data_IF_680872092028
#
_entry.id   IF_680872092028
#
_cell.length_a   1.000
_cell.length_b   1.000
_cell.length_c   1.000
_cell.angle_alpha   90.00
_cell.angle_beta   90.00
_cell.angle_gamma   90.00
#
_symmetry.space_group_name_H-M   'P 1'
#
loop_
_entity.id
_entity.type
_entity.pdbx_description
1 polymer ?
#
# COMPACT_ATOMS: atom_id res chain seq x y z
N UNK A 1 23.57 -32.45 -9.89
CA UNK A 1 22.76 -32.99 -9.97
C UNK A 1 21.96 -31.93 -10.69
N UNK A 2 21.08 -32.87 -11.78
CA UNK A 2 20.45 -31.87 -12.60
C UNK A 2 18.59 -31.84 -11.94
N UNK A 3 17.95 -30.22 -11.82
CA UNK A 3 17.17 -29.98 -11.55
C UNK A 3 16.33 -29.59 -13.08
N UNK A 4 15.60 -30.00 -13.20
CA UNK A 4 14.25 -29.26 -14.10
C UNK A 4 12.89 -28.96 -13.22
N UNK A 5 12.99 -27.51 -14.01
CA UNK A 5 12.10 -26.35 -13.15
C UNK A 5 10.69 -26.28 -14.24
N UNK A 6 9.60 -27.37 -13.89
CA UNK A 6 8.37 -26.94 -14.99
C UNK A 6 7.66 -26.00 -14.77
N UNK A 7 7.81 -24.74 -14.90
CA UNK A 7 6.82 -23.62 -15.35
C UNK A 7 5.89 -23.96 -15.47
N UNK A 8 4.61 -23.81 -14.94
CA UNK A 8 3.02 -23.80 -15.34
C UNK A 8 2.23 -22.60 -15.74
N UNK A 9 2.00 -21.89 -16.65
CA UNK A 9 0.91 -20.93 -16.97
C UNK A 9 2.63 -19.52 -17.73
N UNK A 10 1.61 -18.76 -18.06
CA UNK A 10 2.45 -17.46 -18.82
C UNK A 10 2.03 -16.19 -18.41
N UNK A 11 2.09 -15.95 -16.88
CA UNK A 11 2.15 -14.89 -15.97
C UNK A 11 3.36 -14.39 -16.14
N UNK A 12 3.37 -12.91 -16.37
CA UNK A 12 4.59 -12.40 -15.97
C UNK A 12 5.44 -12.86 -14.34
N UNK A 13 4.91 -12.89 -13.61
CA UNK A 13 5.09 -13.22 -12.29
C UNK A 13 5.23 -14.71 -11.92
N UNK A 14 4.72 -15.71 -12.23
CA UNK A 14 4.80 -16.84 -12.71
C UNK A 14 6.23 -17.16 -13.46
N UNK A 15 6.92 -16.70 -14.13
CA UNK A 15 8.06 -16.83 -15.38
C UNK A 15 8.83 -15.96 -14.22
N UNK A 16 8.88 -14.91 -13.47
CA UNK A 16 9.41 -14.60 -12.83
C UNK A 16 10.28 -15.49 -11.56
N UNK A 17 9.10 -15.83 -10.98
CA UNK A 17 9.29 -16.68 -10.05
C UNK A 17 9.95 -18.09 -10.48
N UNK A 18 9.67 -18.61 -11.37
CA UNK A 18 10.85 -19.93 -12.03
C UNK A 18 12.42 -19.43 -12.16
N UNK A 19 12.05 -17.99 -12.73
CA UNK A 19 13.74 -17.50 -12.74
C UNK A 19 14.52 -17.37 -11.52
N UNK A 20 13.81 -16.80 -10.40
CA UNK A 20 14.21 -16.19 -9.06
C UNK A 20 14.47 -17.57 -8.52
N UNK A 21 13.87 -18.57 -8.43
CA UNK A 21 14.19 -20.28 -8.19
C UNK A 21 15.46 -20.75 -8.53
N UNK A 22 15.82 -20.77 -10.17
CA UNK A 22 16.73 -21.23 -10.90
C UNK A 22 17.99 -20.22 -10.63
N UNK A 23 17.90 -18.66 -10.20
CA UNK A 23 19.39 -18.08 -10.08
C UNK A 23 19.59 -18.44 -9.08
N UNK A 24 18.74 -18.51 -7.06
CA UNK A 24 18.84 -18.51 -6.63
C UNK A 24 19.36 -19.70 -5.99
N UNK A 25 18.90 -21.18 -6.61
CA UNK A 25 20.03 -22.37 -6.71
C UNK A 25 21.04 -22.84 -7.20
N UNK A 26 21.48 -22.18 -8.46
CA UNK A 26 22.70 -21.90 -9.03
C UNK A 26 23.42 -20.88 -7.77
N UNK A 27 23.05 -20.21 -6.85
CA UNK A 27 23.94 -19.46 -6.12
C UNK A 27 23.88 -20.21 -5.09
N UNK A 28 23.11 -21.07 -4.13
CA UNK A 28 23.38 -22.01 -3.52
C UNK A 28 24.44 -22.72 -3.50
N UNK A 29 24.49 -23.41 -4.84
CA UNK A 29 25.22 -24.59 -5.20
C UNK A 29 25.58 -24.20 -6.33
N UNK A 30 26.43 -23.63 -6.85
CA UNK A 30 27.22 -23.62 -7.85
C UNK A 30 27.80 -25.36 -9.32
N UNK A 31 26.87 -26.22 -8.22
CA UNK A 31 27.71 -27.59 -9.39
C UNK A 31 26.29 -27.83 -10.08
N UNK A 32 25.23 -27.35 -9.46
CA UNK A 32 23.31 -27.65 -9.66
C UNK A 32 23.76 -27.12 -11.17
N UNK A 33 23.21 -28.15 -12.28
CA UNK A 33 22.67 -27.86 -13.14
C UNK A 33 20.84 -27.92 -13.15
N UNK A 34 21.01 -26.10 -13.67
CA UNK A 34 19.64 -26.04 -13.50
C UNK A 34 18.73 -25.68 -14.92
N UNK A 35 17.67 -25.64 -15.19
CA UNK A 35 16.99 -25.72 -16.84
C UNK A 35 15.69 -25.42 -16.21
N UNK A 36 14.96 -25.30 -17.21
CA UNK A 36 13.43 -24.34 -16.97
C UNK A 36 12.66 -24.64 -18.53
N UNK A 37 11.56 -25.53 -18.49
CA UNK A 37 10.68 -25.55 -19.44
C UNK A 37 9.29 -25.42 -19.06
N UNK A 38 9.11 -25.05 -20.42
CA UNK A 38 7.18 -25.08 -19.98
C UNK A 38 6.60 -26.14 -19.83
N UNK A 39 5.46 -26.19 -19.50
CA UNK A 39 4.30 -27.12 -18.78
C UNK A 39 2.62 -26.52 -19.13
N UNK A 40 2.01 -27.03 -19.70
CA UNK A 40 0.64 -26.43 -19.55
C UNK A 40 0.01 -26.64 -18.27
N UNK A 41 0.30 -27.42 -17.80
CA UNK A 41 -0.57 -28.60 -16.31
C UNK A 41 0.08 -29.06 -15.67
N UNK A 42 0.19 -29.06 -14.48
CA UNK A 42 0.62 -29.63 -13.36
C UNK A 42 0.84 -31.66 -13.67
N UNK A 43 1.42 -32.39 -13.87
CA UNK A 43 1.55 -33.60 -14.01
C UNK A 43 2.22 -34.17 -13.01
N UNK A 44 1.85 -35.13 -12.10
CA UNK A 44 1.93 -36.17 -11.01
C UNK A 44 3.20 -37.36 -11.60
N UNK A 45 2.79 -37.44 -12.77
CA UNK A 45 3.65 -38.59 -13.31
C UNK A 45 4.64 -38.23 -13.93
N UNK A 46 5.00 -37.06 -14.41
CA UNK A 46 6.21 -36.23 -14.79
C UNK A 46 7.44 -37.01 -13.78
N UNK A 47 8.28 -37.88 -14.17
CA UNK A 47 9.29 -37.83 -13.19
C UNK A 47 10.46 -36.99 -13.31
N UNK A 48 11.67 -36.28 -12.45
CA UNK A 48 12.50 -35.39 -11.90
C UNK A 48 12.25 -34.20 -12.65
N UNK A 49 11.38 -34.10 -12.56
CA UNK A 49 10.74 -32.23 -12.50
C UNK A 49 9.94 -31.48 -11.29
N UNK A 50 10.62 -30.46 -10.92
CA UNK A 50 10.41 -29.40 -10.00
C UNK A 50 9.23 -28.63 -10.31
N UNK A 51 8.01 -28.45 -10.15
CA UNK A 51 7.01 -27.32 -10.99
C UNK A 51 6.81 -26.21 -10.05
N UNK A 52 6.55 -24.98 -11.19
CA UNK A 52 6.83 -24.29 -9.88
C UNK A 52 5.34 -23.02 -11.40
N UNK A 53 4.11 -23.03 -10.44
CA UNK A 53 2.98 -22.28 -11.21
C UNK A 53 1.95 -22.44 -10.36
N UNK A 54 0.87 -22.10 -11.04
CA UNK A 54 -0.71 -22.48 -10.82
C UNK A 54 -1.82 -22.92 -11.62
N UNK A 55 -2.09 -24.36 -10.51
CA UNK A 55 -3.45 -24.92 -11.25
C UNK A 55 -4.41 -25.20 -10.53
N UNK A 56 -4.72 -24.68 -9.05
CA UNK A 56 -5.38 -24.59 -8.39
C UNK A 56 -6.48 -23.30 -8.88
N UNK A 57 -7.74 -23.23 -8.27
CA UNK A 57 -8.69 -22.02 -8.06
C UNK A 57 -8.06 -20.89 -7.47
N UNK A 58 -8.31 -20.00 -7.94
CA UNK A 58 -8.15 -18.43 -7.80
C UNK A 58 -8.78 -17.92 -6.07
N UNK A 59 -8.15 -17.71 -5.39
CA UNK A 59 -8.19 -16.84 -3.90
C UNK A 59 -7.40 -15.70 -3.96
N UNK A 60 -7.68 -14.66 -3.56
CA UNK A 60 -7.45 -13.21 -3.24
C UNK A 60 -6.42 -13.22 -2.23
N UNK A 61 -6.45 -14.00 -1.08
CA UNK A 61 -5.77 -14.39 0.07
C UNK A 61 -4.20 -15.15 -0.38
N UNK A 62 -3.27 -14.74 0.30
CA UNK A 62 -1.95 -15.38 -0.57
C UNK A 62 -1.60 -16.92 -0.15
N UNK A 63 -2.48 -17.72 0.12
CA UNK A 63 -2.00 -19.09 -0.20
C UNK A 63 -0.79 -19.59 -1.04
N UNK A 64 0.02 -20.40 0.23
CA UNK A 64 1.19 -20.94 -0.71
C UNK A 64 1.42 -22.24 0.11
N UNK A 65 1.49 -23.38 -1.04
CA UNK A 65 1.68 -24.58 -0.92
C UNK A 65 2.96 -24.93 -1.41
N UNK A 66 4.00 -25.68 -0.86
CA UNK A 66 5.36 -26.31 -0.99
C UNK A 66 5.28 -28.11 -0.92
N UNK A 67 5.49 -28.93 -1.90
CA UNK A 67 5.40 -30.48 -1.77
C UNK A 67 6.54 -30.66 -2.88
N UNK A 68 8.02 -30.33 -2.26
CA UNK A 68 9.19 -31.07 -2.76
C UNK A 68 9.93 -32.32 -2.42
N UNK A 69 10.27 -33.35 -3.13
CA UNK A 69 11.38 -33.86 -2.52
C UNK A 69 12.33 -34.70 -3.63
N UNK A 70 13.54 -35.00 -3.26
CA UNK A 70 14.71 -34.90 -4.24
C UNK A 70 14.60 -34.29 -5.27
N UNK A 71 14.22 -32.76 -5.56
CA UNK A 71 14.02 -31.97 -6.24
C UNK A 71 13.02 -32.20 -7.30
N UNK A 72 11.96 -33.05 -7.15
CA UNK A 72 10.99 -33.26 -7.82
C UNK A 72 9.70 -32.84 -6.75
N UNK A 73 8.59 -32.64 -8.05
CA UNK A 73 7.42 -32.11 -6.52
C UNK A 73 7.00 -30.56 -7.54
N UNK A 74 6.29 -30.14 -6.32
CA UNK A 74 5.67 -28.57 -7.04
C UNK A 74 5.89 -27.77 -5.41
N UNK A 75 5.81 -26.56 -6.24
CA UNK A 75 5.68 -25.00 -5.64
C UNK A 75 4.80 -23.94 -6.21
N UNK A 76 3.55 -24.28 -5.27
CA UNK A 76 2.30 -23.61 -6.16
C UNK A 76 1.79 -22.22 -4.80
N UNK A 77 0.61 -21.28 -5.45
CA UNK A 77 0.04 -20.41 -4.80
C UNK A 77 -1.50 -20.44 -5.10
N UNK A 78 -2.07 -19.36 -4.62
CA UNK A 78 -3.26 -18.93 -5.24
C UNK A 78 -3.86 -18.46 -5.97
N UNK A 79 -3.33 -17.09 -6.14
CA UNK A 79 -2.64 -16.57 -7.35
C UNK A 79 -1.51 -16.19 -7.82
N UNK A 80 -0.90 -15.19 -8.92
CA UNK A 80 0.46 -15.66 -9.24
C UNK A 80 1.60 -14.38 -8.71
N UNK A 81 1.45 -13.79 -7.49
CA UNK A 81 2.10 -13.46 -6.37
C UNK A 81 2.24 -14.69 -5.85
N UNK A 82 1.56 -15.27 -4.89
CA UNK A 82 1.44 -16.28 -4.15
C UNK A 82 2.85 -17.82 -5.13
N UNK A 83 2.53 -17.68 -5.64
CA UNK A 83 3.76 -18.44 -6.68
C UNK A 83 5.02 -18.04 -6.18
N UNK A 84 5.00 -16.58 -6.29
CA UNK A 84 6.67 -16.09 -6.53
C UNK A 84 6.52 -16.05 -4.72
N UNK A 85 5.49 -15.80 -3.76
CA UNK A 85 6.05 -15.87 -2.45
C UNK A 85 6.43 -16.93 -1.63
N UNK A 86 5.68 -18.48 -2.42
CA UNK A 86 5.96 -19.63 -2.33
C UNK A 86 7.68 -20.36 -2.54
N UNK A 87 8.09 -19.54 -3.79
CA UNK A 87 9.65 -19.86 -4.33
C UNK A 87 10.50 -18.85 -3.09
N UNK A 88 9.87 -17.49 -2.49
CA UNK A 88 10.62 -17.38 -1.59
C UNK A 88 10.53 -17.72 -0.21
N UNK A 89 9.57 -18.76 0.24
CA UNK A 89 9.23 -19.38 0.85
C UNK A 89 10.53 -20.89 0.92
N UNK A 90 10.51 -21.66 -0.04
CA UNK A 90 10.98 -22.52 -0.65
C UNK A 90 12.35 -21.91 0.09
N UNK A 91 13.13 -20.74 -0.85
CA UNK A 91 14.59 -20.73 -0.72
C UNK A 91 14.81 -20.07 0.85
N UNK A 92 13.84 -19.20 1.48
CA UNK A 92 14.53 -19.36 3.04
C UNK A 92 14.71 -20.93 3.51
N UNK A 93 13.87 -21.62 3.72
CA UNK A 93 13.93 -23.25 4.04
C UNK A 93 15.01 -23.80 3.81
N UNK A 94 15.91 -23.49 2.25
CA UNK A 94 17.05 -23.84 1.98
C UNK A 94 17.90 -22.89 2.34
N UNK A 95 17.54 -21.60 3.78
CA UNK A 95 18.56 -21.03 3.92
C UNK A 95 18.79 -19.65 3.42
N UNK A 96 18.37 -19.23 2.38
CA UNK A 96 18.12 -17.63 2.33
C UNK A 96 17.45 -16.88 3.09
N UNK A 97 18.23 -15.55 3.09
CA UNK A 97 17.68 -15.01 4.24
C UNK A 97 17.41 -13.22 3.47
N UNK A 98 16.47 -12.38 3.73
CA UNK A 98 16.80 -10.84 3.12
C UNK A 98 16.87 -9.92 4.07
N UNK A 99 17.60 -9.83 5.08
CA UNK A 99 17.77 -9.10 6.02
C UNK A 99 17.19 -7.25 5.93
N UNK A 100 17.40 -6.80 4.72
CA UNK A 100 16.91 -5.35 4.15
C UNK A 100 16.94 -5.47 2.58
N UNK A 101 16.19 -4.08 2.26
CA UNK A 101 16.11 -3.79 0.61
C UNK A 101 17.86 -3.84 -0.04
N UNK A 102 17.99 -4.38 -1.26
CA UNK A 102 18.91 -4.23 -1.63
C UNK A 102 19.94 -5.52 -1.61
N UNK A 103 20.96 -5.78 -2.28
CA UNK A 103 21.67 -6.79 -2.39
C UNK A 103 22.82 -7.16 -1.46
N UNK A 104 23.06 -5.97 -0.65
CA UNK A 104 23.82 -6.35 0.53
C UNK A 104 22.86 -7.03 2.16
N UNK A 105 21.61 -6.62 1.71
CA UNK A 105 20.66 -7.23 2.87
C UNK A 105 20.84 -8.76 2.49
N UNK A 106 21.01 -9.57 1.57
CA UNK A 106 20.96 -10.95 1.64
C UNK A 106 22.05 -11.79 1.53
N UNK A 107 21.78 -12.92 2.16
CA UNK A 107 22.35 -13.87 3.12
C UNK A 107 22.15 -15.12 1.93
N UNK A 108 22.59 -16.07 1.20
CA UNK A 108 22.82 -16.91 0.61
C UNK A 108 23.64 -18.27 0.64
N UNK A 109 23.41 -19.50 1.45
CA UNK A 109 24.31 -20.30 1.84
C UNK A 109 25.02 -21.05 1.11
N UNK A 110 26.50 -20.89 0.73
CA UNK A 110 26.50 -21.76 -0.43
C UNK A 110 27.11 -22.98 0.01
N UNK A 111 26.59 -24.01 -0.16
CA UNK A 111 26.68 -25.40 0.49
C UNK A 111 25.90 -26.54 -1.17
N UNK A 112 26.87 -27.88 -1.12
CA UNK A 112 26.47 -28.45 -2.05
C UNK A 112 24.80 -29.06 -1.58
N UNK A 113 23.55 -28.97 -2.56
CA UNK A 113 22.45 -29.34 -2.32
C UNK A 113 22.43 -30.98 -2.50
N UNK A 114 21.89 -31.91 -1.65
CA UNK A 114 21.70 -33.27 -1.79
C UNK A 114 19.73 -33.37 -2.13
N UNK A 115 19.53 -34.58 -2.43
CA UNK A 115 18.11 -34.89 -2.52
C UNK A 115 17.47 -34.44 -1.30
N UNK A 116 18.23 -34.81 -0.29
CA UNK A 116 17.60 -34.51 1.00
C UNK A 116 17.37 -32.83 1.66
N UNK A 117 18.22 -32.49 1.16
CA UNK A 117 18.60 -30.94 1.74
C UNK A 117 17.24 -30.20 0.66
N UNK A 118 16.91 -30.64 -0.37
CA UNK A 118 15.46 -29.85 -0.96
C UNK A 118 14.33 -30.58 -0.63
N UNK A 119 13.84 -31.68 0.18
CA UNK A 119 13.06 -32.11 0.57
C UNK A 119 11.64 -30.80 1.56
N UNK A 120 10.73 -30.72 0.92
CA UNK A 120 10.32 -29.47 1.95
C UNK A 120 8.88 -29.68 1.34
N UNK A 121 7.73 -30.23 2.93
CA UNK A 121 6.60 -29.96 2.65
C UNK A 121 5.89 -28.30 3.08
N UNK A 122 5.29 -27.78 3.26
CA UNK A 122 5.35 -26.80 3.45
C UNK A 122 3.24 -26.04 2.99
N UNK A 123 2.49 -25.76 4.10
CA UNK A 123 1.14 -25.09 3.62
C UNK A 123 1.10 -23.91 4.23
N UNK A 124 0.70 -22.36 3.92
CA UNK A 124 0.51 -21.77 4.80
C UNK A 124 -0.18 -20.66 3.67
N UNK A 125 -1.02 -19.53 5.02
CA UNK A 125 -1.80 -18.62 4.23
C UNK A 125 -1.65 -17.47 5.21
N UNK A 126 -1.24 -16.19 4.46
CA UNK A 126 -0.81 -15.19 5.73
C UNK A 126 -2.16 -14.55 6.65
N UNK A 127 -1.53 -14.11 7.89
CA UNK A 127 -2.97 -13.90 8.60
C UNK A 127 -4.12 -12.72 7.45
N UNK A 128 -3.38 -11.77 7.54
CA UNK A 128 -3.89 -10.31 6.66
C UNK A 128 -3.40 -10.47 5.69
N UNK A 129 -4.18 -9.68 4.54
CA UNK A 129 -4.87 -9.77 3.18
C UNK A 129 -3.46 -8.63 3.25
N UNK A 130 -4.10 -7.26 3.91
CA UNK A 130 -2.62 -6.01 3.38
C UNK A 130 -1.65 -6.10 3.82
N UNK A 131 -0.47 -6.45 3.47
CA UNK A 131 0.80 -6.45 3.88
C UNK A 131 1.91 -5.03 2.93
N UNK A 132 1.67 -3.98 3.20
CA UNK A 132 2.55 -3.16 2.25
C UNK A 132 3.42 -2.03 2.78
N UNK A 133 3.72 -1.50 1.91
CA UNK A 133 4.57 0.18 1.88
C UNK A 133 3.99 1.03 0.98
N UNK A 134 4.40 2.40 1.66
CA UNK A 134 3.89 3.23 0.75
C UNK A 134 5.51 4.26 0.79
N UNK A 135 5.20 4.77 -0.54
CA UNK A 135 6.06 5.63 -0.51
C UNK A 135 5.93 7.08 0.06
N UNK A 136 7.48 7.23 0.82
CA UNK A 136 7.96 8.48 1.91
C UNK A 136 9.01 8.66 1.72
N UNK A 137 9.34 10.12 2.44
CA UNK A 137 10.85 10.81 2.75
C UNK A 137 11.60 11.23 1.72
N UNK A 138 12.98 11.03 1.61
CA UNK A 138 13.43 11.37 0.20
C UNK A 138 14.34 10.03 -0.48
N UNK A 139 13.33 10.09 -1.91
CA UNK A 139 13.58 8.79 -2.34
C UNK A 139 14.37 8.82 -3.56
N UNK A 140 15.25 7.74 -3.79
CA UNK A 140 16.09 7.48 -5.28
C UNK A 140 15.18 6.82 -6.35
N UNK A 141 15.27 6.10 -7.11
CA UNK A 141 14.88 5.00 -7.69
C UNK A 141 15.57 3.70 -7.25
N UNK A 142 16.47 3.42 -7.34
CA UNK A 142 17.09 2.43 -6.54
C UNK A 142 16.74 1.89 -5.55
N UNK A 143 16.51 3.06 -4.25
CA UNK A 143 16.00 3.10 -3.15
C UNK A 143 14.81 2.49 -2.89
N UNK A 144 13.69 3.16 -3.82
CA UNK A 144 12.43 2.70 -4.27
C UNK A 144 12.22 1.06 -4.72
N UNK A 145 13.32 0.86 -5.62
CA UNK A 145 13.26 -0.13 -6.55
C UNK A 145 13.45 -1.59 -5.63
N UNK A 146 14.65 -1.40 -4.82
CA UNK A 146 15.10 -1.85 -3.75
C UNK A 146 14.12 -2.67 -2.62
N UNK A 147 13.26 -1.78 -2.22
CA UNK A 147 12.60 -1.51 -1.88
C UNK A 147 11.31 -3.10 -2.13
N UNK A 148 10.88 -2.46 -3.14
CA UNK A 148 9.80 -3.49 -4.39
C UNK A 148 10.30 -4.89 -4.66
N UNK A 149 11.77 -4.71 -4.63
CA UNK A 149 12.31 -6.45 -4.69
C UNK A 149 12.13 -6.93 -3.61
N UNK A 150 12.42 -6.26 -2.26
CA UNK A 150 12.43 -6.92 -0.95
C UNK A 150 10.95 -7.69 -0.14
N UNK A 151 10.27 -6.72 -0.62
CA UNK A 151 8.56 -7.32 -0.17
C UNK A 151 8.49 -8.74 -0.53
N UNK A 152 8.54 -9.08 -1.79
CA UNK A 152 7.89 -10.43 -1.40
C UNK A 152 8.86 -11.43 -0.99
N UNK A 153 9.79 -11.25 -1.18
CA UNK A 153 11.39 -11.75 -0.43
C UNK A 153 11.09 -12.17 1.28
N UNK A 154 10.30 -11.41 1.67
CA UNK A 154 9.89 -11.61 3.27
C UNK A 154 7.95 -11.61 3.31
N UNK A 155 7.92 -11.69 2.91
CA UNK A 155 6.30 -12.62 2.53
C UNK A 155 4.79 -11.16 2.20
N UNK A 156 5.71 -9.50 2.14
CA UNK A 156 4.89 -8.70 1.60
C UNK A 156 4.36 -8.67 0.73
N UNK A 157 2.98 -7.90 0.07
CA UNK A 157 2.45 -8.11 -1.22
C UNK A 157 1.84 -6.74 -1.67
N UNK A 158 2.28 -5.45 -1.41
CA UNK A 158 1.84 -4.29 -1.69
C UNK A 158 2.94 -3.05 -1.55
N UNK A 159 2.41 -2.48 -2.73
CA UNK A 159 3.17 -1.32 -2.85
C UNK A 159 2.51 0.22 -3.30
N UNK A 160 2.80 1.03 -2.50
CA UNK A 160 1.92 2.20 -2.74
C UNK A 160 3.17 3.08 -3.42
N UNK A 161 2.54 4.19 -4.19
CA UNK A 161 2.99 5.11 -4.79
C UNK A 161 2.23 6.51 -4.53
N UNK A 162 2.31 7.44 -3.85
CA UNK A 162 1.33 8.46 -4.17
C UNK A 162 1.57 9.58 -4.53
N UNK A 163 0.56 10.31 -4.39
CA UNK A 163 0.59 11.41 -5.80
C UNK A 163 0.01 11.08 -7.24
N UNK A 164 -0.34 11.49 -8.05
CA UNK A 164 -0.55 11.17 -9.68
C UNK A 164 1.04 11.29 -9.84
N UNK A 165 1.80 12.11 -9.96
CA UNK A 165 3.42 12.22 -9.87
C UNK A 165 4.03 12.28 -8.87
N UNK A 166 4.96 11.34 -8.06
CA UNK A 166 5.49 11.29 -6.87
C UNK A 166 6.41 12.44 -6.53
N UNK A 167 6.70 13.53 -7.56
CA UNK A 167 7.66 14.64 -7.46
C UNK A 167 8.54 14.89 -6.16
N UNK A 168 7.56 15.03 -5.07
CA UNK A 168 7.79 15.66 -3.97
C UNK A 168 8.85 14.64 -3.36
N UNK A 169 8.51 13.57 -3.27
CA UNK A 169 9.50 12.36 -2.71
C UNK A 169 10.98 12.38 -3.18
N UNK A 170 10.77 12.51 -4.58
CA UNK A 170 12.36 12.12 -5.71
C UNK A 170 12.84 13.04 -4.93
N UNK A 171 12.18 14.84 -5.47
CA UNK A 171 13.27 16.12 -5.46
C UNK A 171 13.48 16.44 -4.03
N UNK A 172 12.91 16.21 -3.04
CA UNK A 172 13.61 16.60 -1.85
C UNK A 172 15.27 16.03 -1.44
N UNK A 173 15.33 14.22 -2.10
CA UNK A 173 16.83 14.35 -2.28
C UNK A 173 17.43 15.17 -3.13
N UNK A 174 17.06 15.44 -3.66
CA UNK A 174 17.94 16.46 -4.93
C UNK A 174 18.18 17.72 -4.04
N UNK A 175 17.43 18.43 -3.25
CA UNK A 175 17.77 19.60 -2.34
C UNK A 175 18.63 19.13 -0.95
N UNK A 176 18.71 18.23 -0.58
CA UNK A 176 19.22 17.58 0.68
C UNK A 176 20.47 16.82 0.06
N UNK A 177 20.63 17.04 -1.08
CA UNK A 177 22.66 16.14 -1.74
C UNK A 177 22.28 16.33 -2.98
N UNK A 178 22.94 17.60 -3.09
CA UNK A 178 23.29 18.36 -4.52
C UNK A 178 24.55 17.79 -4.81
N UNK A 179 24.14 17.10 -5.82
CA UNK A 179 25.45 16.21 -6.46
C UNK A 179 25.38 16.95 -7.74
N UNK A 180 26.59 16.99 -8.70
CA UNK A 180 26.87 17.52 -9.65
C UNK A 180 25.78 16.65 -11.24
N UNK A 181 24.61 16.04 -10.30
CA UNK A 181 23.39 16.11 -11.33
C UNK A 181 22.56 16.68 -11.36
N UNK A 182 21.86 17.16 -12.47
CA UNK A 182 20.58 18.15 -12.99
C UNK A 182 19.50 17.44 -11.63
N UNK A 183 18.74 18.93 -11.59
CA UNK A 183 17.53 18.48 -10.54
C UNK A 183 16.32 17.67 -11.10
N UNK A 184 16.06 16.67 -11.15
CA UNK A 184 14.86 15.85 -11.47
C UNK A 184 13.58 16.92 -11.16
N UNK A 185 13.15 16.88 -12.75
CA UNK A 185 11.80 17.53 -13.37
C UNK A 185 10.88 16.21 -12.83
N UNK A 186 9.38 17.01 -12.94
CA UNK A 186 8.38 16.35 -12.62
C UNK A 186 8.13 15.23 -14.01
N UNK A 187 8.15 15.64 -14.85
CA UNK A 187 8.44 14.46 -16.17
C UNK A 187 9.62 13.22 -16.17
N UNK A 188 10.91 13.98 -15.44
CA UNK A 188 11.82 12.42 -15.34
C UNK A 188 10.92 12.17 -13.84
N UNK A 189 10.28 12.24 -12.72
CA UNK A 189 9.66 11.74 -11.92
C UNK A 189 8.40 10.56 -12.64
N UNK A 190 8.06 11.54 -13.19
CA UNK A 190 6.67 10.73 -14.16
C UNK A 190 7.54 8.85 -15.10
N UNK A 191 8.60 9.26 -15.27
CA UNK A 191 8.85 8.17 -16.13
C UNK A 191 9.74 7.29 -14.92
N UNK A 192 10.22 7.91 -14.04
CA UNK A 192 10.68 6.92 -12.98
C UNK A 192 9.61 6.05 -12.30
N UNK A 193 8.29 6.99 -12.41
CA UNK A 193 7.23 5.99 -11.98
C UNK A 193 6.58 4.91 -12.79
N UNK A 194 6.46 5.25 -14.04
CA UNK A 194 6.33 4.40 -15.11
C UNK A 194 7.42 2.83 -15.11
N UNK A 195 8.63 3.17 -14.87
CA UNK A 195 9.41 2.15 -14.82
C UNK A 195 9.21 1.38 -13.09
N UNK A 196 8.89 2.22 -11.86
CA UNK A 196 8.82 1.30 -10.82
C UNK A 196 7.44 0.55 -10.85
N UNK A 197 6.18 0.92 -11.55
CA UNK A 197 5.19 0.43 -11.97
C UNK A 197 5.09 -0.70 -12.75
N UNK A 198 6.28 -0.86 -13.60
CA UNK A 198 6.10 -2.46 -14.68
C UNK A 198 7.14 -3.51 -13.55
N UNK A 199 8.09 -3.24 -12.29
CA UNK A 199 8.34 -3.57 -11.73
C UNK A 199 7.74 -4.48 -10.56
N UNK A 200 7.00 -2.94 -9.77
CA UNK A 200 5.84 -3.69 -8.76
C UNK A 200 4.86 -4.80 -9.77
N UNK A 201 4.14 -4.80 -10.53
CA UNK A 201 3.70 -5.28 -11.40
C UNK A 201 3.95 -6.95 -12.13
N UNK A 202 5.74 -6.92 -12.71
CA UNK A 202 6.32 -8.15 -12.85
C UNK A 202 6.25 -9.35 -11.30
N UNK A 203 6.68 -8.64 -10.13
CA UNK A 203 6.48 -8.82 -8.88
C UNK A 203 5.07 -9.85 -7.97
N UNK A 204 4.02 -9.01 -9.28
CA UNK A 204 2.84 -9.14 -8.77
C UNK A 204 2.03 -8.41 -7.57
N UNK A 205 3.10 -7.60 -7.17
CA UNK A 205 1.97 -6.72 -6.19
C UNK A 205 1.24 -5.82 -6.15
N UNK A 206 0.49 -5.85 -5.13
CA UNK A 206 -0.79 -5.15 -5.49
C UNK A 206 -0.46 -3.21 -5.47
N UNK A 207 -0.81 -2.67 -6.17
CA UNK A 207 -0.59 -1.30 -6.98
C UNK A 207 -1.69 -0.38 -6.56
N UNK A 208 -1.06 0.37 -5.49
CA UNK A 208 -1.97 1.60 -5.28
C UNK A 208 -1.57 2.78 -5.64
N UNK A 209 -2.11 3.64 -5.85
CA UNK A 209 -2.13 5.20 -6.49
C UNK A 209 -2.81 6.28 -5.78
N UNK A 210 -1.98 7.15 -5.45
CA UNK A 210 -2.89 8.73 -5.61
C UNK A 210 -2.85 8.88 -4.83
N UNK A 211 -3.95 9.00 -3.89
CA UNK A 211 -4.25 9.28 -2.20
C UNK A 211 -4.43 10.99 -2.20
N UNK A 212 -4.01 11.65 -2.10
CA UNK A 212 -4.61 13.47 -1.71
C UNK A 212 -4.03 13.84 -3.59
N UNK A 213 -4.63 15.46 -3.55
CA UNK A 213 -4.90 16.13 -4.41
C UNK A 213 -5.33 16.21 -5.68
N UNK A 214 -6.57 15.86 -5.48
CA UNK A 214 -7.39 15.61 -6.66
C UNK A 214 -7.91 16.93 -6.92
N UNK A 215 -7.56 17.77 -6.26
CA UNK A 215 -7.86 19.16 -7.00
C UNK A 215 -7.95 19.49 -7.81
N UNK A 216 -5.89 19.24 -8.25
CA UNK A 216 -5.33 19.46 -9.52
C UNK A 216 -5.43 19.20 -10.73
N UNK A 217 -6.32 17.97 -10.80
CA UNK A 217 -6.96 17.46 -12.38
C UNK A 217 -8.18 18.37 -12.62
N UNK A 218 -8.82 19.18 -11.58
CA UNK A 218 -9.83 20.14 -12.32
C UNK A 218 -9.50 20.98 -12.82
N UNK A 219 -8.05 21.18 -12.73
CA UNK A 219 -7.17 22.46 -13.17
C UNK A 219 -6.13 22.29 -14.33
N UNK A 220 -6.46 20.87 -14.58
CA UNK A 220 -6.21 20.02 -16.10
C UNK A 220 -4.55 20.00 -15.66
N UNK A 221 -3.86 19.64 -14.84
CA UNK A 221 -2.64 19.68 -13.90
C UNK A 221 -2.36 18.24 -12.91
N UNK A 222 -1.34 17.51 -13.20
CA UNK A 222 -1.60 16.25 -11.66
C UNK A 222 -0.81 16.92 -10.99
N UNK A 223 -1.24 16.16 -9.61
CA UNK A 223 -0.96 16.18 -8.13
C UNK A 223 0.57 16.00 -8.21
N UNK A 224 1.90 17.09 -7.69
CA UNK A 224 3.09 16.66 -7.81
C UNK A 224 3.35 16.95 -5.98
N UNK A 225 2.59 16.72 -4.82
CA UNK A 225 2.34 16.76 -3.71
C UNK A 225 2.43 18.20 -3.10
N UNK A 226 3.22 18.79 -2.50
CA UNK A 226 3.35 20.09 -2.16
C UNK A 226 4.27 20.67 -2.99
N UNK A 227 4.59 21.05 -4.34
CA UNK A 227 5.39 21.28 -5.63
C UNK A 227 3.76 21.84 -6.15
N UNK A 228 3.53 22.82 -5.98
CA UNK A 228 2.71 23.60 -6.97
C UNK A 228 2.96 24.55 -7.94
N UNK A 229 2.52 23.96 -9.10
CA UNK A 229 3.38 24.59 -10.39
C UNK A 229 2.20 26.27 -10.23
N UNK A 230 2.59 27.45 -10.82
CA UNK A 230 1.94 28.23 -10.72
C UNK A 230 0.11 28.22 -11.40
N UNK A 231 -0.26 27.97 -10.56
CA UNK A 231 -2.26 28.10 -11.17
C UNK A 231 -2.66 29.41 -11.48
N UNK A 232 -3.17 29.27 -12.19
CA UNK A 232 -4.23 30.88 -12.67
C UNK A 232 -5.63 30.57 -11.55
N UNK A 233 -6.30 30.78 -10.46
CA UNK A 233 -7.18 30.29 -9.85
C UNK A 233 -8.07 31.18 -10.08
N UNK A 234 -8.82 30.92 -11.34
CA UNK A 234 -10.20 31.32 -11.52
C UNK A 234 -11.39 31.46 -10.30
N UNK A 235 -12.64 32.48 -10.63
CA UNK A 235 -13.48 32.57 -9.91
C UNK A 235 -14.51 31.90 -9.88
N UNK A 236 -14.49 31.17 -10.76
CA UNK A 236 -15.01 29.51 -10.92
C UNK A 236 -14.64 28.85 -10.33
N UNK A 237 -13.14 28.24 -9.93
CA UNK A 237 -13.29 27.37 -9.23
C UNK A 237 -13.28 27.86 -8.31
N UNK A 238 -12.75 28.79 -7.51
CA UNK A 238 -13.43 29.42 -5.99
C UNK A 238 -14.60 29.12 -5.68
N UNK A 239 -15.73 29.52 -6.52
CA UNK A 239 -17.11 29.28 -6.31
C UNK A 239 -17.42 27.97 -5.64
N UNK A 240 -16.25 26.88 -6.19
CA UNK A 240 -16.38 25.63 -5.66
C UNK A 240 -15.63 25.42 -4.05
N UNK A 241 -14.64 26.25 -4.04
CA UNK A 241 -13.76 26.02 -2.96
C UNK A 241 -14.70 26.00 -1.40
N UNK A 242 -14.50 25.18 -0.59
CA UNK A 242 -14.84 25.22 0.88
C UNK A 242 -15.13 26.92 1.66
N UNK A 243 -16.63 27.56 1.93
CA UNK A 243 -16.53 28.94 2.50
C UNK A 243 -15.93 28.57 3.67
N UNK A 244 -15.23 28.91 4.11
CA UNK A 244 -14.48 28.88 5.76
C UNK A 244 -14.45 30.42 6.57
N UNK A 245 -14.92 31.01 7.47
CA UNK A 245 -14.84 32.37 8.13
C UNK A 245 -15.04 32.96 6.73
N UNK A 246 -15.99 32.66 6.50
CA UNK A 246 -16.99 33.70 5.84
C UNK A 246 -15.88 34.21 3.93
N UNK A 247 -15.24 33.27 3.83
CA UNK A 247 -14.22 33.06 2.66
C UNK A 247 -14.19 32.04 1.86
N UNK A 248 -13.67 31.88 0.56
CA UNK A 248 -13.62 30.99 -0.37
C UNK A 248 -12.25 31.31 -0.82
N UNK A 249 -11.12 30.56 -0.39
CA UNK A 249 -9.96 30.72 -0.58
C UNK A 249 -8.81 29.55 -0.39
N UNK A 250 -8.17 29.67 -1.35
CA UNK A 250 -6.99 28.42 -1.16
C UNK A 250 -6.41 27.90 0.10
N UNK A 251 -6.50 27.42 0.99
CA UNK A 251 -6.36 27.10 2.25
C UNK A 251 -4.90 26.89 2.38
N UNK A 252 -4.37 27.34 2.98
CA UNK A 252 -2.93 27.54 3.42
C UNK A 252 -2.01 27.97 2.37
N UNK A 253 -2.54 28.12 1.05
CA UNK A 253 -1.80 28.19 -0.02
C UNK A 253 -1.58 27.45 -1.15
N UNK A 254 -1.82 26.15 -0.65
CA UNK A 254 -1.90 24.67 -1.01
C UNK A 254 -3.15 24.08 -1.65
N UNK A 255 -3.30 23.95 -2.88
CA UNK A 255 -4.42 22.96 -3.34
C UNK A 255 -3.93 21.53 -2.71
N UNK A 256 -2.89 20.72 -2.29
CA UNK A 256 -3.11 19.40 -1.92
C UNK A 256 -4.15 19.94 -0.70
N UNK A 257 -4.02 20.81 0.29
CA UNK A 257 -4.39 21.32 2.01
C UNK A 257 -5.71 21.70 1.36
N UNK A 258 -6.51 22.08 0.27
CA UNK A 258 -8.26 22.99 0.43
C UNK A 258 -9.02 21.53 -0.09
N UNK A 259 -9.99 22.10 0.78
CA UNK A 259 -11.14 21.39 0.57
C UNK A 259 -12.00 22.22 -0.09
N UNK A 260 -13.46 21.21 -1.02
CA UNK A 260 -14.40 22.20 -1.72
C UNK A 260 -15.54 21.96 -0.68
N UNK A 261 -16.38 22.89 -1.28
CA UNK A 261 -17.99 23.10 -0.76
C UNK A 261 -18.79 21.26 -1.55
N UNK A 262 -18.98 20.31 -0.72
CA UNK A 262 -19.33 18.75 -1.23
C UNK A 262 -20.98 19.34 -1.76
N UNK A 263 -21.67 19.91 -0.71
CA UNK A 263 -22.85 20.35 -1.34
C UNK A 263 -22.88 21.25 -2.47
N UNK A 264 -22.28 21.73 -3.24
CA UNK A 264 -21.90 22.17 -4.64
C UNK A 264 -21.84 20.95 -5.50
N UNK A 265 -23.06 20.21 -6.45
CA UNK A 265 -22.87 19.22 -7.27
C UNK A 265 -21.86 19.48 -8.14
N UNK A 266 -21.75 20.63 -9.19
CA UNK A 266 -20.92 21.12 -9.81
C UNK A 266 -19.12 20.48 -9.62
N UNK A 267 -18.78 20.87 -7.75
CA UNK A 267 -17.83 20.87 -7.50
C UNK A 267 -17.31 19.14 -7.10
N UNK A 268 -18.42 18.21 -6.68
CA UNK A 268 -18.66 16.93 -6.55
C UNK A 268 -18.47 16.41 -8.33
N UNK A 269 -19.10 16.52 -9.11
CA UNK A 269 -19.37 16.00 -10.55
C UNK A 269 -17.80 15.98 -10.98
N UNK A 270 -17.35 17.55 -10.89
CA UNK A 270 -16.33 17.63 -12.10
C UNK A 270 -14.85 16.66 -10.99
N UNK A 271 -15.09 16.89 -9.70
CA UNK A 271 -13.68 16.05 -9.02
C UNK A 271 -14.31 14.66 -9.13
N UNK A 272 -15.11 14.23 -8.83
CA UNK A 272 -15.60 12.35 -9.50
C UNK A 272 -15.16 11.97 -11.19
N UNK A 273 -15.43 13.05 -12.09
CA UNK A 273 -15.20 12.73 -13.10
C UNK A 273 -13.78 12.56 -13.65
N UNK A 274 -12.67 13.80 -12.74
CA UNK A 274 -11.19 13.76 -13.05
C UNK A 274 -11.14 12.22 -12.30
N UNK A 275 -11.39 11.44 -11.40
CA UNK A 275 -10.76 10.74 -10.94
C UNK A 275 -11.38 9.43 -11.31
N UNK A 276 -12.62 9.08 -12.40
CA UNK A 276 -13.04 8.36 -13.03
C UNK A 276 -12.46 8.18 -14.32
N UNK A 277 -11.72 9.49 -15.07
CA UNK A 277 -11.13 9.49 -16.01
C UNK A 277 -9.56 9.04 -15.59
N UNK A 278 -8.86 9.41 -14.93
CA UNK A 278 -7.81 8.95 -13.98
C UNK A 278 -7.90 7.01 -14.08
N UNK A 279 -8.97 6.56 -13.50
CA UNK A 279 -8.63 4.96 -13.41
C UNK A 279 -9.27 4.71 -14.53
N UNK A 280 -9.86 5.08 -15.63
CA UNK A 280 -9.52 4.86 -17.07
C UNK A 280 -8.21 4.49 -17.63
N UNK A 281 -7.32 5.67 -17.06
CA UNK A 281 -6.11 5.77 -17.73
C UNK A 281 -4.80 5.04 -16.97
N UNK A 282 -4.91 4.73 -15.92
CA UNK A 282 -4.90 3.94 -14.72
C UNK A 282 -4.90 2.31 -14.84
N UNK A 283 -5.05 1.68 -15.62
CA UNK A 283 -5.67 0.17 -15.48
C UNK A 283 -4.66 -0.38 -14.71
N UNK A 284 -3.19 -0.50 -14.88
CA UNK A 284 -2.60 -1.13 -14.08
C UNK A 284 -2.52 -0.69 -12.34
N UNK A 285 -3.23 0.65 -11.91
CA UNK A 285 -3.44 0.45 -10.57
C UNK A 285 -4.89 -0.68 -10.05
N UNK A 286 -4.51 -1.25 -9.03
CA UNK A 286 -5.34 -2.07 -7.90
C UNK A 286 -6.44 -1.88 -7.37
N UNK A 287 -5.72 -0.74 -7.02
CA UNK A 287 -6.43 0.52 -5.77
C UNK A 287 -6.14 1.93 -5.98
N UNK A 288 -7.81 2.12 -6.41
CA UNK A 288 -7.01 3.96 -6.30
C UNK A 288 -7.71 4.49 -5.45
N UNK A 289 -6.78 5.70 -4.40
CA UNK A 289 -7.26 5.94 -3.37
C UNK A 289 -8.04 7.55 -3.39
N UNK A 290 -9.19 8.02 -2.91
CA UNK A 290 -10.06 9.46 -3.05
C UNK A 290 -9.35 9.77 -1.33
N UNK A 291 -8.33 10.32 -1.19
CA UNK A 291 -8.67 11.13 -0.07
C UNK A 291 -9.06 12.80 0.08
N UNK A 292 -9.50 13.51 0.50
CA UNK A 292 -10.06 14.93 0.98
C UNK A 292 -8.72 15.63 1.04
N UNK A 293 -8.42 17.07 1.29
CA UNK A 293 -7.65 17.83 2.17
C UNK A 293 -6.52 17.00 2.71
N UNK A 294 -5.46 17.33 2.66
CA UNK A 294 -4.20 16.80 4.06
C UNK A 294 -4.18 17.55 4.57
N UNK A 295 -4.98 18.61 5.12
CA UNK A 295 -5.14 19.65 5.93
C UNK A 295 -6.05 19.35 6.96
N UNK A 296 -6.71 20.22 7.94
CA UNK A 296 -7.94 20.14 9.10
C UNK A 296 -8.57 21.48 9.21
N UNK A 297 -9.59 21.36 9.64
CA UNK A 297 -10.24 22.68 9.98
C UNK A 297 -10.70 23.68 8.62
N UNK A 298 -10.84 22.66 7.53
CA UNK A 298 -11.36 23.74 6.41
C UNK A 298 -12.40 23.34 5.60
N UNK A 299 -12.99 22.50 6.24
CA UNK A 299 -14.57 22.19 5.91
C UNK A 299 -15.15 22.83 5.45
N UNK A 300 -16.62 23.38 4.63
CA UNK A 300 -17.19 24.47 4.46
C UNK A 300 -18.28 24.24 5.14
N UNK A 301 -18.89 25.64 5.41
CA UNK A 301 -19.60 26.00 6.50
C UNK A 301 -21.06 27.04 6.27
N UNK A 302 -20.91 26.67 4.93
CA UNK A 302 -22.28 27.32 3.87
C UNK A 302 -23.29 26.61 4.51
N UNK A 303 -24.52 27.30 4.20
CA UNK A 303 -25.64 26.55 4.97
C UNK A 303 -25.84 25.59 4.83
N UNK A 304 -25.75 24.88 3.23
CA UNK A 304 -25.93 23.85 3.38
C UNK A 304 -25.29 22.38 3.70
N UNK A 305 -23.70 22.90 4.32
CA UNK A 305 -23.00 22.31 5.11
C UNK A 305 -22.90 22.18 6.38
N UNK A 306 -23.19 23.14 6.91
CA UNK A 306 -22.94 24.04 8.36
C UNK A 306 -23.26 22.39 9.41
N UNK A 307 -24.48 22.17 9.09
CA UNK A 307 -25.61 21.11 10.19
C UNK A 307 -25.50 19.41 9.04
N UNK A 308 -24.60 19.36 8.54
CA UNK A 308 -23.90 17.76 8.02
C UNK A 308 -22.57 17.77 8.20
N UNK A 309 -22.17 16.23 8.42
CA UNK A 309 -20.89 15.56 8.89
C UNK A 309 -20.10 15.97 7.72
N UNK A 310 -19.14 16.08 7.37
CA UNK A 310 -18.62 16.07 6.31
C UNK A 310 -18.29 14.58 5.51
N UNK A 311 -18.09 13.42 7.13
CA UNK A 311 -18.02 12.28 6.32
C UNK A 311 -19.87 11.81 5.37
N UNK A 312 -20.68 12.27 5.82
CA UNK A 312 -22.06 12.12 5.14
C UNK A 312 -21.84 12.23 3.71
N UNK A 313 -20.80 13.56 3.61
CA UNK A 313 -21.09 13.93 2.07
C UNK A 313 -19.68 13.72 1.77
N UNK A 314 -18.71 12.98 2.33
CA UNK A 314 -18.00 12.01 1.84
C UNK A 314 -18.27 10.67 1.14
N UNK A 315 -19.26 9.84 2.05
CA UNK A 315 -19.83 8.95 1.50
C UNK A 315 -20.98 8.92 0.44
N UNK A 316 -21.65 10.13 0.42
CA UNK A 316 -22.43 10.76 -0.93
C UNK A 316 -21.40 10.86 -1.69
N UNK A 317 -20.33 11.34 -2.23
CA UNK A 317 -19.52 11.68 -3.17
C UNK A 317 -18.93 9.78 -3.70
N UNK A 318 -18.26 9.15 -2.45
CA UNK A 318 -18.29 7.65 -2.60
C UNK A 318 -19.16 6.93 -3.31
N UNK A 319 -20.19 7.20 -3.13
CA UNK A 319 -22.05 6.52 -3.80
C UNK A 319 -21.84 6.68 -4.97
N UNK A 320 -21.49 7.76 -5.68
CA UNK A 320 -21.93 8.57 -6.92
C UNK A 320 -20.46 8.42 -7.85
N UNK A 321 -19.18 8.00 -7.07
CA UNK A 321 -18.00 7.73 -7.39
C UNK A 321 -18.16 5.99 -7.73
N UNK A 322 -18.96 5.16 -7.52
CA UNK A 322 -18.90 3.93 -7.43
C UNK A 322 -20.11 3.90 -8.92
N UNK A 323 -21.16 4.47 -8.74
CA UNK A 323 -21.94 4.59 -10.09
C UNK A 323 -21.67 4.78 -11.36
N UNK A 324 -21.08 5.99 -11.31
CA UNK A 324 -19.95 6.31 -12.63
C UNK A 324 -18.93 5.65 -13.21
N UNK A 325 -18.28 4.72 -12.11
CA UNK A 325 -17.11 3.82 -12.62
C UNK A 325 -17.63 2.60 -12.66
N UNK A 326 -18.88 1.83 -12.20
CA UNK A 326 -19.87 1.01 -13.23
C UNK A 326 -20.26 1.09 -14.32
N UNK A 327 -20.51 2.50 -14.17
CA UNK A 327 -21.69 2.88 -15.43
C UNK A 327 -20.43 2.73 -16.75
N UNK A 328 -19.64 2.64 -16.49
CA UNK A 328 -17.91 2.80 -17.57
C UNK A 328 -17.55 1.39 -17.15
N UNK A 329 -18.05 0.64 -16.78
CA UNK A 329 -17.43 -0.95 -16.90
C UNK A 329 -16.24 -1.19 -15.88
N UNK A 330 -15.43 -0.30 -14.94
CA UNK A 330 -14.77 -0.48 -14.14
C UNK A 330 -14.80 -1.18 -13.12
N UNK A 331 -13.81 -1.86 -13.24
CA UNK A 331 -13.54 -2.85 -11.57
C UNK A 331 -12.67 -2.47 -10.15
N UNK A 332 -11.97 -1.39 -11.15
CA UNK A 332 -11.06 -1.05 -10.12
C UNK A 332 -11.52 -0.71 -8.46
N UNK A 333 -10.61 -0.86 -7.34
CA UNK A 333 -11.16 -0.59 -5.95
C UNK A 333 -10.92 1.05 -5.69
N UNK A 334 -11.51 1.45 -4.74
CA UNK A 334 -11.54 2.57 -4.51
C UNK A 334 -11.12 2.74 -2.85
N UNK A 335 -9.91 3.39 -2.27
CA UNK A 335 -9.53 3.49 -0.93
C UNK A 335 -10.17 4.24 -0.34
N UNK A 336 -10.97 4.66 0.51
CA UNK A 336 -11.56 5.81 1.29
C UNK A 336 -10.66 5.84 2.98
N UNK A 337 -10.69 6.87 3.30
CA UNK A 337 -9.76 7.51 4.17
C UNK A 337 -10.55 8.10 5.36
N UNK A 338 -10.03 7.23 6.35
CA UNK A 338 -10.47 7.78 7.56
C UNK A 338 -9.10 8.83 8.06
N UNK A 339 -8.94 10.21 8.57
CA UNK A 339 -7.94 11.34 8.50
C UNK A 339 -8.92 12.39 8.93
N UNK A 340 -7.88 13.36 9.02
CA UNK A 340 -9.04 14.45 10.15
C UNK A 340 -10.13 14.23 10.07
N UNK A 341 -11.24 15.32 9.74
CA UNK A 341 -12.85 15.19 9.87
C UNK A 341 -13.44 13.97 9.85
N UNK A 342 -12.45 12.84 8.57
CA UNK A 342 -13.80 11.92 7.95
C UNK A 342 -12.97 10.61 9.25
N UNK A 343 -12.49 10.90 10.06
CA UNK A 343 -12.31 10.06 11.53
C UNK A 343 -13.85 9.79 12.46
N UNK A 344 -14.51 10.67 11.75
CA UNK A 344 -15.83 10.90 12.53
C UNK A 344 -17.07 10.45 11.43
N UNK A 345 -17.30 9.14 11.97
CA UNK A 345 -18.32 8.15 10.84
C UNK A 345 -19.77 8.52 10.58
N UNK A 346 -20.38 8.13 9.44
CA UNK A 346 -21.16 9.05 8.85
C UNK A 346 -22.61 8.58 9.51
N UNK A 347 -23.43 9.98 9.78
CA UNK A 347 -24.55 9.63 10.60
C UNK A 347 -25.54 9.47 9.76
N UNK A 348 -25.98 10.10 8.68
CA UNK A 348 -27.17 9.80 7.86
C UNK A 348 -26.77 8.90 6.53
N UNK A 349 -25.50 9.12 5.90
CA UNK A 349 -24.86 8.59 4.63
C UNK A 349 -24.74 6.76 4.94
N UNK A 350 -24.22 6.02 4.12
CA UNK A 350 -24.19 4.59 4.13
C UNK A 350 -23.74 4.53 2.61
N UNK A 351 -22.13 3.56 2.84
CA UNK A 351 -21.95 2.87 1.67
C UNK A 351 -23.30 1.77 1.12
N UNK A 352 -23.33 1.91 -0.08
CA UNK A 352 -24.11 1.17 -0.81
C UNK A 352 -23.52 -0.04 -0.76
N UNK A 353 -22.34 -0.11 -2.05
CA UNK A 353 -21.72 -1.07 -2.50
C UNK A 353 -20.40 -1.10 -1.41
N UNK A 354 -20.50 -2.28 -0.48
CA UNK A 354 -18.93 -2.19 0.04
C UNK A 354 -18.09 -2.62 -0.46
N UNK A 355 -18.03 -3.78 -1.15
CA UNK A 355 -17.35 -4.52 -1.76
C UNK A 355 -16.67 -3.17 -3.28
N UNK A 356 -16.88 -2.44 -2.96
CA UNK A 356 -15.77 -1.39 -3.67
C UNK A 356 -14.81 -0.55 -3.64
N UNK A 357 -15.13 -0.82 -1.96
CA UNK A 357 -14.44 0.22 -1.27
C UNK A 357 -13.49 -0.74 -0.21
N UNK A 358 -12.25 -0.12 0.21
CA UNK A 358 -11.14 -0.47 1.19
C UNK A 358 -11.32 0.79 1.88
N UNK A 359 -11.66 0.42 3.41
CA UNK A 359 -11.25 1.04 4.64
C UNK A 359 -9.62 1.62 5.04
N UNK A 360 -9.60 2.50 4.65
CA UNK A 360 -8.17 2.64 5.68
C UNK A 360 -7.67 3.80 6.44
N UNK A 361 -7.59 2.89 7.97
CA UNK A 361 -7.26 3.69 8.77
C UNK A 361 -5.98 4.29 8.84
N UNK A 362 -5.90 5.68 9.43
CA UNK A 362 -4.51 6.50 9.44
C UNK A 362 -4.85 7.65 10.50
N UNK A 363 -4.63 6.95 11.68
CA UNK A 363 -4.65 8.01 12.76
C UNK A 363 -3.31 8.64 13.12
N UNK A 364 -3.28 9.74 12.51
CA UNK A 364 -2.13 10.25 12.58
C UNK A 364 -1.17 10.65 13.66
N UNK A 365 -2.09 11.20 14.38
CA UNK A 365 -1.52 11.50 15.91
C UNK A 365 -1.63 10.59 16.95
N UNK A 366 -1.61 9.36 16.59
CA UNK A 366 -1.53 8.02 17.35
C UNK A 366 -0.16 7.80 17.85
N UNK A 367 0.07 7.19 19.35
CA UNK A 367 1.56 7.48 19.71
C UNK A 367 1.41 5.90 19.57
N UNK A 368 3.08 5.56 19.45
CA UNK A 368 4.14 4.58 18.77
C UNK A 368 4.42 4.29 19.69
N UNK A 369 4.35 4.63 21.03
CA UNK A 369 4.95 3.98 22.55
C UNK A 369 4.08 2.64 22.78
N UNK A 370 2.92 2.57 22.76
CA UNK A 370 1.81 1.65 23.04
C UNK A 370 1.16 0.97 21.64
N UNK A 371 1.14 -0.58 21.71
CA UNK A 371 0.33 -1.03 20.39
C UNK A 371 -1.16 -0.61 21.11
N UNK A 372 -1.95 -1.14 19.25
CA UNK A 372 -3.25 -1.25 19.21
C UNK A 372 -3.70 -2.40 20.48
N UNK A 373 -3.40 -3.33 20.86
CA UNK A 373 -3.98 -4.51 21.56
C UNK A 373 -3.54 -4.13 23.28
N UNK A 374 -2.19 -3.12 22.88
CA UNK A 374 -2.15 -2.71 24.37
C UNK A 374 -3.13 -1.86 25.53
N UNK A 375 -4.21 -0.99 24.45
CA UNK A 375 -5.40 -0.36 24.50
C UNK A 375 -6.38 -1.34 25.39
N UNK A 376 -6.80 -2.14 24.76
CA UNK A 376 -7.93 -2.94 24.67
C UNK A 376 -8.37 -3.62 26.22
N UNK A 377 -7.34 -3.35 26.87
CA UNK A 377 -6.99 -4.09 28.55
C UNK A 377 -7.79 -2.69 29.38
N UNK A 378 -7.47 -1.49 29.12
CA UNK A 378 -8.11 -0.40 29.50
C UNK A 378 -9.54 -0.02 29.49
N UNK A 379 -9.92 1.00 30.08
CA UNK A 379 -11.35 1.24 30.60
C UNK A 379 -11.33 2.51 28.84
N UNK A 380 -12.29 1.63 27.43
CA UNK A 380 -12.11 2.02 26.63
C UNK A 380 -12.26 3.65 26.88
N UNK A 381 -11.91 4.55 25.79
CA UNK A 381 -13.01 6.00 26.01
C UNK A 381 -13.63 6.52 25.03
N UNK A 382 -14.53 7.28 25.32
CA UNK A 382 -15.89 7.29 24.19
C UNK A 382 -15.22 8.42 23.51
N UNK A 383 -15.77 8.18 21.77
CA UNK A 383 -15.59 8.73 20.81
C UNK A 383 -15.95 10.61 21.08
N UNK A 384 -15.15 11.16 20.54
CA UNK A 384 -14.36 12.17 20.31
C UNK A 384 -16.28 13.21 19.69
N UNK A 385 -16.91 14.30 20.54
CA UNK A 385 -17.83 14.69 19.65
C UNK A 385 -17.10 15.68 18.46
N UNK A 386 -17.77 15.81 17.21
CA UNK A 386 -17.34 16.25 16.09
C UNK A 386 -17.75 17.93 16.31
N UNK A 387 -16.59 19.02 16.04
CA UNK A 387 -17.46 20.11 15.96
C UNK A 387 -16.53 20.78 14.84
N UNK A 388 -16.86 21.24 13.70
CA UNK A 388 -17.13 21.91 12.57
C UNK A 388 -16.06 22.99 13.02
N UNK A 389 -15.00 22.53 11.60
CA UNK A 389 -13.36 23.32 12.06
C UNK A 389 -12.56 23.76 12.90
N UNK A 390 -13.20 22.92 14.08
CA UNK A 390 -12.39 23.18 15.75
C UNK A 390 -12.10 21.55 15.90
N UNK A 391 -11.34 21.03 14.98
CA UNK A 391 -11.85 19.21 15.69
C UNK A 391 -10.17 18.96 16.39
N UNK A 392 -10.81 18.62 17.76
CA UNK A 392 -9.34 17.96 18.12
C UNK A 392 -8.79 16.62 18.05
N UNK A 393 -7.91 16.08 17.73
CA UNK A 393 -7.33 15.31 17.71
C UNK A 393 -6.90 14.32 19.05
N UNK A 394 -7.94 12.15 18.55
CA UNK A 394 -7.04 11.92 19.66
C UNK A 394 -5.56 11.44 19.56
N UNK A 395 -4.93 11.55 20.97
CA UNK A 395 -3.69 11.32 20.97
C UNK A 395 -3.39 9.87 21.66
N UNK A 396 -3.99 9.18 22.43
CA UNK A 396 -3.94 8.20 23.01
C UNK A 396 -4.66 7.06 21.80
N UNK A 397 -4.21 5.60 21.83
CA UNK A 397 -4.55 4.57 20.84
C UNK A 397 -6.04 4.36 21.14
N UNK A 398 -6.68 4.50 22.48
CA UNK A 398 -8.31 4.04 23.08
C UNK A 398 -9.03 4.91 22.17
N UNK A 399 -8.38 6.39 22.02
CA UNK A 399 -9.39 7.54 21.23
C UNK A 399 -9.79 7.09 20.21
N UNK A 400 -8.14 6.64 19.49
CA UNK A 400 -8.19 6.37 18.09
C UNK A 400 -9.01 5.34 17.82
N UNK A 401 -8.99 4.11 18.55
CA UNK A 401 -9.85 3.37 18.35
C UNK A 401 -11.34 3.19 18.53
N UNK A 402 -11.71 4.21 19.86
CA UNK A 402 -13.28 4.58 19.55
C UNK A 402 -13.94 5.44 18.40
N UNK A 403 -13.15 5.81 17.56
CA UNK A 403 -13.70 6.34 16.36
C UNK A 403 -13.57 5.51 15.05
N UNK A 404 -12.49 4.33 14.86
CA UNK A 404 -12.59 3.64 14.21
C UNK A 404 -14.13 2.76 14.57
N UNK A 405 -14.12 2.30 15.69
CA UNK A 405 -15.44 1.13 16.24
C UNK A 405 -16.37 1.92 15.60
N UNK A 406 -16.95 3.64 15.84
CA UNK A 406 -17.92 3.69 15.24
C UNK A 406 -17.93 3.82 13.53
N UNK A 407 -16.98 3.94 12.91
CA UNK A 407 -16.99 3.65 11.41
C UNK A 407 -17.41 1.77 11.01
N UNK A 408 -16.63 0.99 12.37
CA UNK A 408 -17.32 -0.51 11.87
C UNK A 408 -18.56 -0.90 11.88
N UNK A 409 -19.19 0.05 12.86
CA UNK A 409 -20.96 -0.14 12.73
C UNK A 409 -21.21 0.69 11.40
N UNK A 410 -21.11 1.25 10.22
CA UNK A 410 -21.25 2.06 9.17
C UNK A 410 -20.41 1.11 7.83
N UNK A 411 -19.53 0.17 8.26
CA UNK A 411 -18.47 -0.21 7.22
C UNK A 411 -18.36 -1.81 7.78
N UNK A 412 -18.44 -2.56 6.95
CA UNK A 412 -18.11 -4.12 7.21
C UNK A 412 -17.11 -5.07 6.17
N UNK A 413 -16.55 -4.01 5.66
CA UNK A 413 -15.81 -4.24 3.95
C UNK A 413 -14.20 -4.80 4.40
N UNK A 414 -13.53 -4.58 3.32
CA UNK A 414 -12.14 -5.11 3.32
C UNK A 414 -11.14 -3.50 3.98
N UNK A 415 -10.10 -3.83 4.85
CA UNK A 415 -9.81 -2.80 5.61
C UNK A 415 -8.69 -2.75 6.07
N UNK A 416 -7.63 -1.60 6.45
CA UNK A 416 -5.88 -1.68 6.71
C UNK A 416 -5.73 -0.61 7.39
N UNK A 417 -5.14 -0.94 8.24
CA UNK A 417 -4.37 0.34 8.70
C UNK A 417 -3.19 1.10 8.34
N UNK A 418 -3.37 2.55 8.33
CA UNK A 418 -2.33 3.49 7.32
C UNK A 418 -1.18 4.04 8.28
N UNK A 419 -0.06 3.56 8.91
CA UNK A 419 0.53 4.12 9.91
C UNK A 419 1.96 4.26 9.96
N UNK A 420 2.71 5.19 10.57
CA UNK A 420 4.12 6.13 9.86
C UNK A 420 5.29 5.84 11.54
N UNK A 421 4.95 4.22 11.79
CA UNK A 421 5.86 3.80 12.69
C UNK A 421 7.21 4.43 12.23
N UNK A 422 7.66 3.90 10.78
CA UNK A 422 9.08 3.96 10.22
C UNK A 422 8.82 5.28 9.65
N UNK A 423 8.20 6.44 9.44
CA UNK A 423 8.51 7.52 9.33
C UNK A 423 9.10 8.66 9.99
N UNK A 424 8.61 8.80 11.07
CA UNK A 424 9.13 9.94 12.35
C UNK A 424 9.38 9.12 13.56
N UNK A 425 8.64 8.13 14.05
CA UNK A 425 8.80 7.73 15.25
C UNK A 425 9.99 6.80 15.61
N UNK A 426 10.29 6.22 14.58
CA UNK A 426 11.83 5.29 14.40
C UNK A 426 13.08 6.22 14.82
N UNK A 427 12.95 7.15 14.64
CA UNK A 427 14.28 8.23 14.83
C UNK A 427 14.45 8.69 16.25
N UNK A 428 13.39 8.34 17.26
CA UNK A 428 13.36 8.38 18.57
C UNK A 428 13.84 7.40 19.08
N UNK A 429 14.01 6.23 18.40
CA UNK A 429 14.55 4.69 18.88
C UNK A 429 15.73 4.55 18.01
N UNK A 430 16.80 4.99 18.27
CA UNK A 430 18.15 4.56 17.51
C UNK A 430 18.57 3.22 17.35
N UNK A 431 18.26 2.28 18.35
CA UNK A 431 18.88 0.97 18.01
C UNK A 431 17.10 0.09 17.26
N UNK A 432 15.86 1.08 17.09
CA UNK A 432 14.89 0.39 16.34
C UNK A 432 14.04 -0.67 17.41
N UNK A 433 15.15 -1.13 18.53
CA UNK A 433 14.16 -2.21 19.05
C UNK A 433 12.50 -2.07 20.06
N UNK A 434 12.23 -0.69 20.03
CA UNK A 434 10.93 -0.36 20.80
C UNK A 434 10.25 -0.24 19.50
N UNK A 435 10.56 -0.04 18.45
CA UNK A 435 9.41 0.44 17.30
C UNK A 435 9.27 -0.62 16.85
N UNK A 436 10.73 -1.45 16.85
CA UNK A 436 10.28 -3.05 16.03
C UNK A 436 9.37 -3.88 16.68
N UNK A 437 9.26 -3.91 18.44
CA UNK A 437 8.54 -4.67 18.63
C UNK A 437 6.91 -4.18 18.96
N UNK A 438 6.60 -2.90 19.07
CA UNK A 438 5.29 -2.32 18.61
C UNK A 438 5.05 -2.26 17.48
N UNK A 439 5.46 -2.14 16.42
CA UNK A 439 5.32 -2.63 15.26
C UNK A 439 5.03 -3.94 14.68
N UNK A 440 5.82 -5.03 15.37
CA UNK A 440 5.72 -6.21 15.20
C UNK A 440 4.27 -7.14 16.26
N UNK A 441 4.20 -6.01 17.20
CA UNK A 441 2.89 -6.84 18.11
C UNK A 441 1.73 -6.28 17.61
N UNK A 442 1.47 -4.68 16.85
CA UNK A 442 0.53 -4.25 16.15
C UNK A 442 0.48 -6.01 15.15
N UNK A 443 1.38 -6.05 14.17
CA UNK A 443 1.00 -6.79 13.01
C UNK A 443 0.40 -7.88 13.48
N UNK A 444 0.69 -8.37 14.39
CA UNK A 444 0.46 -9.84 14.67
C UNK A 444 -1.12 -9.36 15.55
N UNK A 445 -1.69 -8.69 15.71
CA UNK A 445 -3.17 -8.30 16.66
C UNK A 445 -3.92 -6.99 16.02
N UNK A 446 -3.97 -6.99 15.03
CA UNK A 446 -4.64 -5.93 14.08
C UNK A 446 -6.29 -7.04 13.91
N UNK A 447 -6.43 -8.07 13.43
CA UNK A 447 -7.56 -9.00 13.91
C UNK A 447 -8.68 -8.48 15.24
N UNK A 448 -7.66 -8.37 16.13
CA UNK A 448 -8.62 -8.02 17.52
C UNK A 448 -9.23 -6.49 17.29
N UNK A 449 -8.77 -5.69 16.71
CA UNK A 449 -9.05 -4.33 16.36
C UNK A 449 -10.23 -4.31 14.97
N UNK A 450 -10.61 -5.38 14.71
CA UNK A 450 -10.93 -5.73 13.15
C UNK A 450 -10.45 -5.19 11.86
N UNK A 451 -9.15 -4.90 11.48
CA UNK A 451 -8.59 -4.75 10.45
C UNK A 451 -7.96 -5.73 10.15
N UNK A 452 -8.16 -5.93 8.48
CA UNK A 452 -7.38 -7.34 7.29
C UNK A 452 -5.60 -6.53 7.18
N UNK A 453 -4.97 -5.77 8.31
CA UNK A 453 -3.60 -5.53 7.82
C UNK A 453 -3.01 -3.97 7.39
N UNK A 454 -1.99 -3.99 6.90
CA UNK A 454 -1.05 -3.07 7.08
C UNK A 454 -0.60 -2.36 6.30
N UNK A 455 -0.60 -0.66 5.52
CA UNK A 455 0.40 -0.20 4.41
C UNK A 455 1.35 0.79 5.58
N UNK A 456 2.39 0.66 5.64
CA UNK A 456 3.12 1.41 6.35
C UNK A 456 3.57 2.59 5.77
N UNK A 457 3.02 3.74 5.84
CA UNK A 457 4.03 4.73 5.44
C UNK A 457 5.36 5.34 6.11
N UNK A 458 6.27 4.84 5.24
CA UNK A 458 7.77 5.00 5.48
C UNK A 458 8.53 5.54 4.56
N UNK A 459 9.88 5.73 5.24
CA UNK A 459 10.86 6.28 4.55
C UNK A 459 11.44 5.32 4.02
N UNK A 460 11.55 5.12 2.71
CA UNK A 460 12.85 4.38 1.73
C UNK A 460 13.84 4.18 1.75
N UNK A 461 14.85 4.78 3.10
CA UNK A 461 16.12 4.83 2.95
C UNK A 461 16.38 4.43 4.67
N UNK A 462 15.11 3.15 5.11
CA UNK A 462 15.49 3.52 6.40
C UNK A 462 15.86 2.49 7.28
N UNK A 463 17.07 1.38 6.62
CA UNK A 463 18.02 0.38 6.78
C UNK A 463 18.83 0.95 7.90
N UNK A 464 18.97 1.97 8.16
CA UNK A 464 20.46 2.62 8.52
C UNK A 464 19.86 3.17 10.33
N UNK A 465 20.16 2.82 11.42
CA UNK A 465 21.57 1.98 11.57
C UNK A 465 20.69 0.40 11.32
N UNK A 466 19.79 0.17 11.31
CA UNK A 466 18.78 -1.33 10.79
C UNK A 466 17.85 -1.29 10.38
N UNK A 467 17.54 -2.44 9.95
CA UNK A 467 16.42 -2.67 9.06
C UNK A 467 15.17 -3.23 9.85
N UNK A 468 15.94 -3.30 11.14
CA UNK A 468 14.98 -4.43 12.25
C UNK A 468 13.46 -4.27 12.51
N UNK A 469 12.85 -2.47 12.74
CA UNK A 469 10.90 -2.23 12.18
C UNK A 469 10.68 -3.13 11.28
N UNK A 470 11.19 -2.60 9.75
CA UNK A 470 10.70 -2.63 8.25
C UNK A 470 10.53 -4.77 8.77
N UNK A 471 11.68 -5.15 9.03
CA UNK A 471 11.65 -6.69 8.85
C UNK A 471 10.84 -7.32 10.07
N UNK A 472 10.58 -6.69 11.05
CA UNK A 472 9.77 -7.17 11.91
C UNK A 472 8.29 -6.80 11.51
N UNK A 473 7.86 -5.89 11.02
CA UNK A 473 6.85 -5.86 10.42
C UNK A 473 5.77 -7.16 9.15
N UNK A 474 7.16 -7.72 8.60
CA UNK A 474 6.89 -8.83 7.57
C UNK A 474 6.80 -9.79 8.05
N UNK A 475 7.33 -10.23 9.62
CA UNK A 475 7.37 -11.57 9.92
C UNK A 475 6.17 -11.90 10.69
#
# INVERSE_FOLDING_TARGET
MRILIGKIGTAPTVAYAARELAVYLRRIDPTLTVEEVCYDTYDAAADGVLFVGRWQAECKDDRVEISVSGGCGYITGANDRSVLLAVYQYLTRLGCRWMRPGATGEFIPQKQLSAEALACHYSHTPSYRHRGITIEGSCTFDAVYDMINWLPRVGMNEYFIQMHVPFIFFNRYDETHPTATPALTPDDTARICARLEEEIKIRGLSYHKVGHGWLYPMLGEPCYGRYDPKHEITEEFLSMVALVNGKREIWGGQLVDTNLCYANDEARHKMLSCIVDYCEKTPAADYIHFWLSDARNNQCECEKCRDVLPTDQYVLMLNELDEMLTAKGLDTKIVFLLYNELLWAPVQERIRNQDRFVMMFAPITRSYKETYCGSMTGKQEPPMLYVRNQIHMPRTVDGNLALLRRWQERFQGDSFVFDYHNMWAHALDAGGYRIARVLHDDMKNLDQIGIDGMVSCQLQRIASPTCLPTYGMAM
#
